data_IF_067297284989
#
_entry.id   IF_067297284989
#
_cell.length_a   1.000
_cell.length_b   1.000
_cell.length_c   1.000
_cell.angle_alpha   90.00
_cell.angle_beta   90.00
_cell.angle_gamma   90.00
#
_symmetry.space_group_name_H-M   'P 1'
#
loop_
_entity.id
_entity.type
_entity.pdbx_description
1 polymer ?
#
# COMPACT_ATOMS: atom_id res chain seq x y z
N UNK A 1 13.62 16.98 0.37
CA UNK A 1 14.88 15.99 0.09
C UNK A 1 13.49 14.63 0.06
N UNK A 2 13.71 13.48 -0.69
CA UNK A 2 12.65 12.41 -0.61
C UNK A 2 13.45 11.74 0.27
N UNK A 3 12.24 10.87 1.22
CA UNK A 3 12.93 10.11 2.58
C UNK A 3 13.56 8.76 1.39
N UNK A 4 13.38 8.18 0.07
CA UNK A 4 13.95 7.51 0.00
C UNK A 4 15.22 7.67 -1.51
N UNK A 5 16.14 7.24 -1.84
CA UNK A 5 17.29 7.16 -2.66
C UNK A 5 16.67 6.79 -3.98
N UNK A 6 16.76 7.73 -5.11
CA UNK A 6 16.39 7.94 -6.72
C UNK A 6 16.32 6.57 -7.28
N UNK A 7 17.31 5.66 -6.75
CA UNK A 7 17.27 4.39 -7.62
C UNK A 7 16.34 3.99 -7.70
N UNK A 8 15.84 3.69 -6.08
CA UNK A 8 14.43 2.85 -5.34
C UNK A 8 13.23 3.14 -5.27
N UNK A 9 12.97 5.00 -5.58
CA UNK A 9 12.16 5.61 -6.44
C UNK A 9 11.92 4.52 -8.01
N UNK A 10 13.00 4.65 -8.63
CA UNK A 10 12.74 4.49 -9.96
C UNK A 10 12.31 2.76 -10.17
N UNK A 11 13.36 2.14 -8.86
CA UNK A 11 12.32 0.33 -9.47
C UNK A 11 11.15 0.11 -9.12
N UNK A 12 10.52 0.87 -7.98
CA UNK A 12 9.35 1.50 -7.57
C UNK A 12 8.38 1.12 -8.43
N UNK A 13 8.25 2.40 -9.82
CA UNK A 13 8.10 3.05 -10.42
C UNK A 13 7.33 1.94 -11.53
N UNK A 14 8.89 1.33 -11.75
CA UNK A 14 8.77 0.22 -12.58
C UNK A 14 8.50 -1.36 -12.65
N UNK A 15 8.16 -1.72 -11.37
CA UNK A 15 8.23 -2.86 -10.33
C UNK A 15 6.91 -3.45 -10.89
N UNK A 16 6.80 -4.53 -11.44
CA UNK A 16 5.90 -5.23 -11.81
C UNK A 16 4.98 -6.02 -10.37
N UNK A 17 5.90 -6.21 -9.48
CA UNK A 17 5.05 -6.41 -8.18
C UNK A 17 3.75 -5.85 -7.63
N UNK A 18 2.81 -6.96 -7.44
CA UNK A 18 1.29 -6.59 -6.98
C UNK A 18 0.96 -5.40 -6.27
N UNK A 19 2.00 -5.03 -5.07
CA UNK A 19 1.61 -3.74 -4.30
C UNK A 19 2.18 -2.69 -5.08
N UNK A 20 2.98 -2.94 -5.98
CA UNK A 20 3.21 -1.32 -6.61
C UNK A 20 2.39 -1.37 -7.62
N UNK A 21 1.97 -1.97 -8.20
CA UNK A 21 0.47 -2.09 -9.33
C UNK A 21 -0.75 -1.20 -8.88
N UNK A 22 -0.89 -1.85 -7.57
CA UNK A 22 -2.24 -1.04 -6.45
C UNK A 22 -2.17 0.00 -5.90
N UNK A 23 -0.62 0.25 -5.56
CA UNK A 23 -0.23 1.62 -5.18
C UNK A 23 -0.51 2.25 -6.27
N UNK A 24 -0.29 2.28 -7.68
CA UNK A 24 0.15 2.78 -8.73
C UNK A 24 -1.91 3.43 -9.19
N UNK A 25 -2.42 2.51 -9.09
CA UNK A 25 -3.70 2.37 -8.87
C UNK A 25 -4.45 3.62 -7.72
N UNK A 26 -4.06 3.48 -6.49
CA UNK A 26 -4.25 4.49 -5.55
C UNK A 26 -3.83 5.88 -5.65
N UNK A 27 -2.14 6.00 -6.23
CA UNK A 27 -1.89 7.48 -6.80
C UNK A 27 -3.24 8.38 -8.04
N UNK A 28 -3.41 6.98 -8.77
CA UNK A 28 -4.97 7.59 -9.73
C UNK A 28 -5.60 8.48 -9.43
N UNK A 29 -5.89 7.51 -8.20
CA UNK A 29 -7.71 7.79 -8.02
C UNK A 29 -7.46 9.13 -6.69
N UNK A 30 -6.18 9.33 -6.33
CA UNK A 30 -6.47 10.29 -5.49
C UNK A 30 -6.39 11.59 -6.12
N UNK A 31 -5.45 11.33 -7.14
CA UNK A 31 -4.99 12.57 -8.37
C UNK A 31 -6.51 13.06 -8.96
N UNK A 32 -7.47 12.38 -9.41
CA UNK A 32 -8.67 12.06 -9.66
C UNK A 32 -9.91 13.02 -8.74
N UNK A 33 -9.53 12.76 -7.76
CA UNK A 33 -10.45 13.06 -6.67
C UNK A 33 -10.07 14.49 -5.72
N UNK A 34 -8.95 14.74 -5.98
CA UNK A 34 -8.33 15.63 -5.29
C UNK A 34 -7.97 15.94 -3.82
N UNK A 35 -8.12 14.75 -3.67
CA UNK A 35 -7.64 14.50 -1.95
C UNK A 35 -6.47 14.47 -1.99
N UNK A 36 -5.77 15.01 -0.64
CA UNK A 36 -4.63 14.99 -0.42
C UNK A 36 -3.76 14.08 0.24
N UNK A 37 -4.71 12.89 0.98
CA UNK A 37 -3.93 12.11 1.96
C UNK A 37 -5.15 10.45 1.39
N UNK A 38 -4.66 9.62 1.46
CA UNK A 38 -5.02 8.14 1.48
C UNK A 38 -4.77 7.50 3.11
N UNK A 39 -6.57 6.68 3.55
CA UNK A 39 -6.22 6.06 4.69
C UNK A 39 -6.46 4.57 4.65
N UNK A 40 -5.47 4.12 4.81
CA UNK A 40 -5.11 2.51 5.01
C UNK A 40 -5.55 1.59 6.21
N UNK A 41 -6.81 0.81 5.74
CA UNK A 41 -7.24 0.04 6.88
C UNK A 41 -7.39 -1.18 7.20
N UNK A 42 -6.80 -2.12 7.94
CA UNK A 42 -7.32 -3.15 7.93
C UNK A 42 -7.81 -4.01 9.86
N UNK A 43 -9.11 -4.60 9.78
CA UNK A 43 -9.37 -4.96 11.06
C UNK A 43 -9.33 -6.26 10.67
N UNK A 44 -10.09 -6.97 12.36
CA UNK A 44 -9.89 -8.50 12.37
C UNK A 44 -11.78 -8.68 13.58
N UNK A 45 -12.36 -9.50 12.88
CA UNK A 45 -13.58 -9.82 14.00
C UNK A 45 -13.09 -10.29 15.29
N UNK A 46 -13.22 -9.49 16.81
CA UNK A 46 -12.90 -10.39 17.99
C UNK A 46 -13.69 -11.46 18.55
N UNK A 47 -14.25 -11.98 17.51
CA UNK A 47 -14.96 -13.14 18.06
C UNK A 47 -14.24 -14.83 18.07
N UNK A 48 -13.17 -14.49 17.68
CA UNK A 48 -12.15 -15.99 17.67
C UNK A 48 -10.55 -15.39 17.85
N UNK A 49 -10.05 -16.40 17.73
CA UNK A 49 -8.53 -15.83 17.89
C UNK A 49 -7.93 -15.53 16.44
N UNK A 50 -6.94 -14.76 16.14
CA UNK A 50 -6.62 -14.78 14.71
C UNK A 50 -6.01 -16.03 14.00
N UNK A 51 -6.28 -16.35 12.73
CA UNK A 51 -5.83 -17.04 12.18
C UNK A 51 -4.86 -16.75 11.01
N UNK A 52 -3.58 -17.73 10.48
CA UNK A 52 -2.83 -17.08 9.04
C UNK A 52 -3.39 -16.10 7.85
N UNK A 53 -5.16 -16.30 8.00
CA UNK A 53 -5.95 -15.35 6.68
C UNK A 53 -5.64 -14.12 7.47
N UNK A 54 -6.48 -13.62 8.68
CA UNK A 54 -5.93 -12.44 9.44
C UNK A 54 -4.89 -11.96 9.24
N UNK A 55 -3.37 -11.96 9.51
CA UNK A 55 -2.07 -11.85 8.99
C UNK A 55 -1.99 -11.31 7.73
N UNK A 56 -2.60 -11.81 6.88
CA UNK A 56 -2.47 -11.89 5.47
C UNK A 56 -3.21 -10.60 4.97
N UNK A 57 -4.32 -10.96 5.59
CA UNK A 57 -5.04 -9.46 5.60
C UNK A 57 -4.36 -8.28 5.67
N UNK A 58 -4.23 -8.17 7.41
CA UNK A 58 -2.95 -6.87 8.24
C UNK A 58 -1.81 -7.02 7.13
N UNK A 59 -1.22 -7.72 6.25
CA UNK A 59 0.06 -7.45 5.58
C UNK A 59 -0.03 -7.48 4.30
N UNK A 60 -1.14 -7.57 3.70
CA UNK A 60 -1.42 -6.92 2.24
C UNK A 60 -1.60 -5.44 2.48
N UNK A 61 -2.57 -4.96 3.21
CA UNK A 61 -2.38 -3.78 3.54
C UNK A 61 -1.65 -3.18 3.38
N UNK A 62 -0.48 -3.28 4.24
CA UNK A 62 0.64 -3.00 5.09
C UNK A 62 1.50 -3.26 4.10
N UNK A 63 1.53 -3.68 3.06
CA UNK A 63 2.82 -4.11 1.34
C UNK A 63 2.19 -3.16 0.82
N UNK A 64 0.86 -2.93 0.53
CA UNK A 64 0.10 -1.98 -0.36
C UNK A 64 0.64 -0.52 0.25
N UNK A 65 0.65 -0.23 1.62
CA UNK A 65 0.73 1.23 2.02
C UNK A 65 2.28 1.83 2.13
N UNK A 66 2.95 1.14 2.12
CA UNK A 66 4.38 0.49 1.97
C UNK A 66 4.42 1.11 0.77
N UNK A 67 4.45 0.49 -0.33
CA UNK A 67 4.48 0.56 -1.85
C UNK A 67 4.09 2.04 -2.34
N UNK A 68 2.95 2.37 -1.88
CA UNK A 68 2.38 3.79 -1.82
C UNK A 68 3.28 4.85 -1.19
N UNK A 69 4.13 4.85 -0.61
CA UNK A 69 4.84 5.79 0.12
C UNK A 69 6.31 5.88 -0.70
N UNK A 70 7.20 5.12 -1.49
CA UNK A 70 8.35 4.70 -1.95
C UNK A 70 7.99 5.32 -3.46
#
# INVERSE_FOLDING_TARGET
MSAFDPALIEAARVSAAWPFEEAKKLVARLQKSGKREAVFETGYGPSGLPHIGTFGEVARTSMVRHAFQV
#
